data_IF_581714432791
#
_entry.id   IF_581714432791
#
_cell.length_a   1.000
_cell.length_b   1.000
_cell.length_c   1.000
_cell.angle_alpha   90.00
_cell.angle_beta   90.00
_cell.angle_gamma   90.00
#
_symmetry.space_group_name_H-M   'P 1'
#
loop_
_entity.id
_entity.type
_entity.pdbx_description
1 polymer ?
#
# COMPACT_ATOMS: atom_id res chain seq x y z
N UNK A 1 -21.31 -16.54 -18.79
CA UNK A 1 -21.55 -15.03 -18.05
C UNK A 1 -20.09 -14.45 -18.76
N UNK A 2 -20.62 -13.09 -19.39
CA UNK A 2 -18.74 -12.75 -19.71
C UNK A 2 -18.31 -12.07 -18.35
N UNK A 3 -16.84 -12.73 -18.54
CA UNK A 3 -16.37 -12.28 -17.50
C UNK A 3 -16.09 -10.89 -17.52
N UNK A 4 -16.65 -10.09 -16.54
CA UNK A 4 -16.26 -8.34 -15.98
C UNK A 4 -15.09 -8.21 -15.64
N UNK A 5 -14.48 -7.70 -17.21
CA UNK A 5 -12.98 -7.38 -16.97
C UNK A 5 -12.88 -6.14 -16.48
N UNK A 6 -12.66 -5.55 -15.89
CA UNK A 6 -11.94 -4.12 -15.51
C UNK A 6 -11.36 -3.30 -16.28
N UNK A 7 -11.41 -2.72 -16.96
CA UNK A 7 -10.18 -1.59 -17.54
C UNK A 7 -9.55 -1.01 -16.75
N UNK A 8 -8.53 -1.35 -16.47
CA UNK A 8 -7.34 -0.96 -15.47
C UNK A 8 -6.92 0.78 -15.94
N UNK A 9 -6.87 0.91 -16.84
CA UNK A 9 -6.52 2.77 -17.46
C UNK A 9 -7.89 3.32 -16.56
N UNK A 10 -9.19 2.58 -16.85
CA UNK A 10 -9.90 3.55 -16.66
C UNK A 10 -10.13 3.80 -14.90
N UNK A 11 -10.15 2.14 -13.66
CA UNK A 11 -9.54 2.84 -12.75
C UNK A 11 -8.24 3.62 -11.95
N UNK A 12 -7.56 3.55 -12.70
CA UNK A 12 -6.35 4.64 -12.72
C UNK A 12 -6.72 5.89 -12.85
N UNK A 13 -7.58 5.97 -13.89
CA UNK A 13 -7.72 7.51 -13.97
C UNK A 13 -9.37 8.33 -13.41
N UNK A 14 -9.58 7.05 -12.82
CA UNK A 14 -11.13 7.37 -11.40
C UNK A 14 -9.84 7.59 -10.10
N UNK A 15 -9.39 6.94 -9.42
CA UNK A 15 -8.51 6.76 -8.36
C UNK A 15 -7.95 8.10 -8.95
N UNK A 16 -6.96 8.86 -9.87
CA UNK A 16 -5.99 9.61 -9.82
C UNK A 16 -7.25 11.40 -10.11
N UNK A 17 -8.29 11.15 -10.57
CA UNK A 17 -9.45 12.13 -10.08
C UNK A 17 -9.74 12.63 -9.03
N UNK A 18 -9.89 11.58 -7.65
CA UNK A 18 -10.58 11.47 -6.67
C UNK A 18 -9.41 11.67 -5.27
N UNK A 19 -8.23 11.59 -5.92
CA UNK A 19 -7.28 11.33 -4.91
C UNK A 19 -7.30 12.99 -3.81
N UNK A 20 -8.16 14.09 -4.50
CA UNK A 20 -7.57 15.42 -3.69
C UNK A 20 -9.29 15.18 -3.09
N UNK A 21 -9.94 14.27 -2.79
CA UNK A 21 -11.38 14.27 -2.19
C UNK A 21 -11.68 12.80 -1.46
N UNK A 22 -10.68 12.06 -1.76
CA UNK A 22 -10.89 10.59 -1.77
C UNK A 22 -10.94 10.31 -0.07
N UNK A 23 -10.13 11.05 0.81
CA UNK A 23 -10.05 11.09 2.80
C UNK A 23 -11.13 11.54 2.81
N UNK A 24 -12.47 12.26 2.52
CA UNK A 24 -13.22 12.91 2.77
C UNK A 24 -14.19 11.66 2.69
N UNK A 25 -14.16 11.27 1.73
CA UNK A 25 -15.30 10.35 0.96
C UNK A 25 -14.99 8.22 1.54
N UNK A 26 -13.84 8.33 2.35
CA UNK A 26 -13.11 6.89 2.09
C UNK A 26 -13.78 6.46 3.49
N UNK A 27 -14.74 6.63 3.97
CA UNK A 27 -15.06 6.40 5.34
C UNK A 27 -15.02 5.16 5.87
N UNK A 28 -15.32 4.23 4.98
CA UNK A 28 -15.30 2.58 5.12
C UNK A 28 -13.94 1.94 4.57
N UNK A 29 -13.01 2.66 4.04
CA UNK A 29 -11.55 2.06 4.24
C UNK A 29 -11.11 2.42 4.66
N UNK A 30 -11.02 4.05 5.85
CA UNK A 30 -10.31 4.33 7.11
C UNK A 30 -11.40 3.27 7.98
N UNK A 31 -12.33 2.77 8.10
CA UNK A 31 -12.98 2.01 9.46
C UNK A 31 -12.18 0.83 9.58
N UNK A 32 -12.29 -0.11 8.25
CA UNK A 32 -11.55 -1.37 8.09
C UNK A 32 -10.17 -1.62 8.52
N UNK A 33 -9.43 -0.58 7.87
CA UNK A 33 -8.25 -0.16 8.00
C UNK A 33 -7.83 -0.31 9.90
N UNK A 34 -8.82 0.48 10.22
CA UNK A 34 -8.56 1.03 11.76
C UNK A 34 -8.42 -0.73 12.46
N UNK A 35 -9.44 -1.32 12.18
CA UNK A 35 -9.75 -2.86 12.78
C UNK A 35 -9.01 -3.43 12.41
N UNK A 36 -8.32 -3.49 10.86
CA UNK A 36 -7.29 -4.04 10.98
C UNK A 36 -5.79 -4.09 11.18
N UNK A 37 -5.46 -2.97 11.51
CA UNK A 37 -4.26 -2.14 12.06
C UNK A 37 -4.78 -2.23 13.95
N UNK A 38 -5.66 -2.53 14.57
CA UNK A 38 -6.18 -2.73 15.61
C UNK A 38 -5.30 -4.82 16.13
N UNK A 39 -5.55 -5.08 15.24
CA UNK A 39 -5.38 -6.61 15.04
C UNK A 39 -4.03 -6.67 14.71
N UNK A 40 -3.24 -5.99 14.88
CA UNK A 40 -1.47 -6.28 14.54
C UNK A 40 -0.80 -6.19 15.76
N UNK A 41 -1.67 -6.16 17.16
CA UNK A 41 -1.10 -6.52 17.93
C UNK A 41 -0.93 -7.84 18.40
N UNK A 42 -1.69 -8.58 17.84
CA UNK A 42 -1.86 -10.16 18.03
C UNK A 42 -1.13 -11.06 17.22
N UNK A 43 -0.22 -9.95 16.10
CA UNK A 43 0.71 -10.76 14.47
C UNK A 43 1.91 -10.38 15.66
N UNK A 44 2.89 -11.19 15.87
CA UNK A 44 3.98 -11.43 16.30
C UNK A 44 5.13 -11.73 15.38
N UNK A 45 5.44 -10.49 14.76
CA UNK A 45 6.32 -9.94 13.63
C UNK A 45 6.79 -8.42 14.11
N UNK A 46 8.14 -8.73 13.73
CA UNK A 46 8.66 -7.13 13.88
C UNK A 46 9.39 -7.22 12.32
N UNK A 47 8.64 -6.62 11.26
CA UNK A 47 9.28 -6.54 9.88
C UNK A 47 10.16 -5.43 9.61
N UNK A 48 10.74 -5.73 8.79
CA UNK A 48 12.34 -4.61 8.54
C UNK A 48 11.25 -3.84 7.30
N UNK A 49 10.58 -4.43 6.30
CA UNK A 49 10.54 -4.14 4.84
C UNK A 49 8.92 -4.58 4.56
N UNK A 50 7.93 -3.82 5.07
CA UNK A 50 6.81 -3.57 4.56
C UNK A 50 5.96 -3.32 3.25
N UNK A 51 5.32 -4.17 2.72
CA UNK A 51 4.76 -3.11 1.37
C UNK A 51 3.23 -2.89 2.05
N UNK A 52 3.02 -1.76 1.71
CA UNK A 52 1.23 -1.37 1.66
C UNK A 52 1.06 -1.70 0.12
N UNK A 53 0.07 -2.31 -0.47
CA UNK A 53 -0.32 -2.72 -1.86
C UNK A 53 -1.90 -1.99 -1.91
N UNK A 54 -1.56 -1.05 -2.88
CA UNK A 54 -2.86 -0.37 -2.53
C UNK A 54 -2.83 0.88 -1.67
N UNK A 55 -1.96 1.57 -1.50
CA UNK A 55 -1.56 2.55 -0.13
C UNK A 55 -2.88 3.38 -0.36
N UNK A 56 -3.35 4.06 -1.49
CA UNK A 56 -4.36 4.98 -1.84
C UNK A 56 -3.47 6.32 -1.52
N UNK A 57 -4.43 7.17 -0.21
CA UNK A 57 -3.63 8.52 0.58
C UNK A 57 -3.01 8.10 1.40
N UNK A 58 -2.15 6.82 1.14
CA UNK A 58 -1.04 6.48 2.78
C UNK A 58 -1.76 6.56 4.33
N UNK A 59 -3.43 6.42 4.13
CA UNK A 59 -3.82 6.40 5.40
C UNK A 59 -3.33 4.77 6.45
N UNK A 60 -3.20 3.90 5.83
CA UNK A 60 -2.50 2.05 6.17
C UNK A 60 -1.24 2.69 6.48
N UNK A 61 -0.31 2.84 5.27
CA UNK A 61 1.39 3.65 5.38
C UNK A 61 1.30 4.09 6.82
N UNK A 62 0.37 5.25 7.33
CA UNK A 62 0.89 6.12 8.24
C UNK A 62 0.79 5.01 9.91
N UNK A 63 0.08 4.15 9.81
CA UNK A 63 -0.75 3.37 10.79
C UNK A 63 0.44 2.55 10.92
N UNK A 64 0.75 1.73 9.81
CA UNK A 64 2.01 0.80 9.76
C UNK A 64 2.86 0.88 10.24
N UNK A 65 3.86 2.90 10.26
CA UNK A 65 5.11 3.07 10.53
C UNK A 65 4.62 3.59 12.01
N UNK A 66 3.76 3.92 12.57
CA UNK A 66 3.24 4.22 14.17
C UNK A 66 3.22 3.04 14.48
N UNK A 67 2.94 1.64 14.31
CA UNK A 67 3.39 0.18 14.70
C UNK A 67 4.01 -0.28 14.31
N UNK A 68 5.19 -0.38 13.74
CA UNK A 68 6.34 -0.59 13.46
C UNK A 68 7.03 0.73 13.21
N UNK A 69 8.11 1.10 13.91
CA UNK A 69 8.85 2.38 14.15
C UNK A 69 9.85 2.30 13.30
N UNK A 70 10.68 0.65 13.43
CA UNK A 70 11.31 0.69 12.49
C UNK A 70 11.88 0.38 11.61
N UNK A 71 10.72 0.05 10.93
CA UNK A 71 9.97 -1.05 9.82
C UNK A 71 10.35 0.31 8.70
N UNK A 72 10.96 0.13 7.49
CA UNK A 72 10.94 0.83 5.52
C UNK A 72 9.53 0.29 5.18
N UNK A 73 8.92 1.24 4.81
CA UNK A 73 7.65 1.22 3.71
C UNK A 73 7.83 1.00 2.37
N UNK A 74 7.36 0.63 1.71
CA UNK A 74 7.13 0.70 -0.11
C UNK A 74 5.45 0.68 -0.30
N UNK A 75 5.23 1.85 -0.54
CA UNK A 75 3.88 2.21 -0.43
C UNK A 75 3.50 2.39 -2.28
N UNK A 76 2.28 1.34 -2.42
CA UNK A 76 2.40 0.70 -4.01
C UNK A 76 1.11 0.95 -4.32
N UNK A 77 0.66 2.23 -5.29
CA UNK A 77 -0.55 2.38 -6.05
C UNK A 77 -0.68 2.26 -7.33
N UNK A 78 -1.84 1.96 -7.71
CA UNK A 78 -2.06 1.79 -9.66
C UNK A 78 -2.07 3.63 -10.32
N UNK A 79 -2.42 4.19 -9.19
CA UNK A 79 -2.53 5.75 -9.55
C UNK A 79 -1.95 6.80 -8.79
N UNK A 80 -1.10 7.52 -9.38
CA UNK A 80 0.04 8.55 -9.38
C UNK A 80 -0.22 9.69 -8.37
N UNK A 81 -1.54 9.67 -8.40
CA UNK A 81 -1.90 10.92 -7.63
C UNK A 81 -2.36 10.17 -6.38
N UNK A 82 -2.80 9.30 -6.15
CA UNK A 82 -2.28 9.09 -4.80
C UNK A 82 -1.10 9.01 -4.30
N UNK A 83 -0.42 8.63 -4.82
CA UNK A 83 1.27 8.43 -4.18
C UNK A 83 1.93 9.90 -4.31
N UNK A 84 1.04 10.96 -4.59
CA UNK A 84 1.28 12.16 -4.05
C UNK A 84 0.73 12.50 -3.03
N UNK A 85 -0.40 12.32 -2.98
CA UNK A 85 -1.11 12.73 -1.67
C UNK A 85 -0.65 12.16 -0.56
N UNK A 86 -0.22 10.85 -0.66
CA UNK A 86 0.04 9.86 0.48
C UNK A 86 1.58 10.38 0.96
N UNK A 87 2.23 10.85 -0.30
CA UNK A 87 4.17 11.65 0.02
C UNK A 87 3.83 12.91 0.67
N UNK A 88 2.56 13.90 0.46
CA UNK A 88 2.64 15.25 1.16
C UNK A 88 1.91 15.00 2.54
N UNK A 89 1.39 14.07 3.12
CA UNK A 89 1.76 13.79 4.74
C UNK A 89 2.82 13.70 5.29
N UNK A 90 3.88 13.52 4.27
CA UNK A 90 5.72 13.62 4.91
C UNK A 90 5.98 14.66 5.17
N UNK A 91 6.23 15.04 6.72
CA UNK A 91 6.31 15.85 7.21
C UNK A 91 7.78 17.15 6.18
N UNK A 92 7.62 18.10 6.43
CA UNK A 92 8.15 19.18 4.61
C UNK A 92 9.47 19.19 5.20
N UNK A 93 9.98 19.06 6.32
CA UNK A 93 11.77 19.32 6.76
C UNK A 93 12.33 18.08 6.63
N UNK A 94 11.74 16.67 6.60
CA UNK A 94 12.32 15.30 5.80
C UNK A 94 12.32 15.41 4.34
N UNK A 95 11.37 16.20 3.79
CA UNK A 95 11.29 16.58 2.45
C UNK A 95 12.77 17.14 1.95
N UNK A 96 13.06 18.25 2.72
CA UNK A 96 14.12 18.87 2.24
C UNK A 96 15.41 19.17 3.05
N UNK A 97 15.64 17.80 3.73
CA UNK A 97 16.75 17.38 4.42
C UNK A 97 16.23 16.13 4.49
N UNK A 98 16.73 15.17 3.14
CA UNK A 98 16.50 13.61 2.80
C UNK A 98 18.46 13.16 3.72
N UNK A 99 19.06 13.74 3.72
CA UNK A 99 20.02 13.06 4.41
C UNK A 99 20.07 13.21 6.28
N UNK A 100 19.34 14.07 6.55
CA UNK A 100 19.14 14.24 7.98
C UNK A 100 17.89 13.53 8.73
N UNK A 101 16.80 13.19 7.85
CA UNK A 101 16.12 12.40 8.14
C UNK A 101 15.94 11.17 7.16
N UNK A 102 16.39 9.57 7.64
CA UNK A 102 16.16 8.89 6.70
C UNK A 102 14.81 8.27 6.47
N UNK A 103 14.44 9.01 5.05
CA UNK A 103 12.93 8.62 4.58
C UNK A 103 13.07 7.21 4.60
N UNK A 104 11.97 6.59 5.39
CA UNK A 104 11.59 5.21 5.49
C UNK A 104 10.68 4.85 4.67
N UNK A 105 10.12 5.72 3.97
CA UNK A 105 8.54 5.10 2.95
C UNK A 105 9.41 5.45 1.42
N UNK A 106 9.28 4.34 0.76
CA UNK A 106 9.15 4.40 -0.97
C UNK A 106 8.25 4.74 -1.33
N UNK A 107 8.06 5.54 -2.30
CA UNK A 107 6.52 5.24 -3.22
C UNK A 107 6.84 4.81 -4.26
N UNK A 108 5.82 3.44 -5.13
CA UNK A 108 6.21 2.92 -6.27
C UNK A 108 4.88 2.53 -7.13
N UNK A 109 4.71 3.44 -8.04
CA UNK A 109 3.49 3.55 -9.22
C UNK A 109 3.55 2.13 -9.54
N UNK A 110 2.66 0.88 -9.11
CA UNK A 110 2.38 -0.41 -9.96
C UNK A 110 1.03 -0.76 -10.14
N UNK A 111 0.99 -1.93 -10.71
CA UNK A 111 -0.10 -2.57 -10.48
C UNK A 111 -0.29 -4.18 -9.69
N UNK A 112 -1.24 -4.33 -8.73
CA UNK A 112 -0.80 -5.59 -7.89
C UNK A 112 -0.63 -6.99 -8.88
N UNK A 113 -1.50 -7.06 -9.81
CA UNK A 113 -1.19 -7.97 -10.75
C UNK A 113 -0.65 -7.92 -11.40
N UNK A 114 0.72 -7.16 -11.42
CA UNK A 114 2.40 -6.56 -11.85
C UNK A 114 3.34 -6.64 -11.07
N UNK A 115 3.21 -6.94 -9.22
CA UNK A 115 3.92 -6.25 -8.61
C UNK A 115 5.43 -6.15 -9.11
N UNK A 116 6.16 -4.43 -8.67
CA UNK A 116 7.29 -4.38 -9.93
C UNK A 116 8.76 -4.70 -8.95
N UNK A 117 8.51 -5.72 -7.80
CA UNK A 117 9.39 -5.79 -6.68
C UNK A 117 10.08 -6.87 -6.75
N UNK A 118 11.23 -6.95 -6.43
CA UNK A 118 11.85 -8.11 -6.31
C UNK A 118 11.37 -9.60 -5.35
N UNK A 119 11.56 -10.65 -5.97
CA UNK A 119 11.16 -11.65 -4.90
C UNK A 119 11.77 -11.28 -3.32
N UNK A 120 11.42 -11.79 -2.45
CA UNK A 120 11.26 -11.78 -0.96
C UNK A 120 12.21 -9.99 -0.48
N UNK A 121 11.30 -9.38 -1.00
CA UNK A 121 11.02 -8.29 -0.98
C UNK A 121 10.87 -7.16 0.41
N UNK A 122 9.67 -7.81 0.71
CA UNK A 122 8.81 -7.82 2.30
C UNK A 122 8.78 -8.56 3.45
N UNK A 123 8.76 -8.61 4.23
CA UNK A 123 8.24 -9.50 5.54
C UNK A 123 6.61 -9.30 5.68
N UNK A 124 6.43 -7.91 5.42
CA UNK A 124 4.68 -8.23 5.65
C UNK A 124 4.51 -7.34 4.31
N UNK A 125 3.07 -8.03 3.80
CA UNK A 125 2.51 -7.54 3.02
C UNK A 125 0.78 -7.16 3.60
N UNK A 126 0.82 -5.72 3.05
CA UNK A 126 -0.75 -5.12 3.87
C UNK A 126 -1.18 -4.67 2.78
N UNK A 127 -2.77 -5.02 2.54
CA UNK A 127 -3.60 -4.58 1.39
C UNK A 127 -4.92 -4.31 1.84
N UNK A 128 -5.65 -3.12 2.11
CA UNK A 128 -6.58 -3.05 2.56
C UNK A 128 -7.39 -2.28 1.30
N UNK A 129 -8.85 -3.47 1.19
CA UNK A 129 -9.71 -3.00 -0.06
C UNK A 129 -9.13 -2.07 -1.17
N UNK A 130 -7.81 -3.45 -1.78
CA UNK A 130 -7.22 -2.92 -2.94
C UNK A 130 -7.82 -4.23 -4.23
N UNK A 131 -7.83 -5.52 -3.68
CA UNK A 131 -7.60 -6.76 -4.16
C UNK A 131 -8.96 -6.45 -5.21
N UNK A 132 -10.48 -6.30 -5.11
CA UNK A 132 -11.38 -5.95 -5.75
C UNK A 132 -11.24 -5.39 -6.91
N UNK A 133 -10.19 -4.47 -7.56
CA UNK A 133 -9.46 -3.72 -8.42
C UNK A 133 -8.68 -4.55 -9.76
N UNK A 134 -8.65 -6.38 -8.65
CA UNK A 134 -7.72 -7.16 -10.14
C UNK A 134 -8.99 -8.06 -10.33
N UNK A 135 -8.09 -8.21 -11.84
CA UNK A 135 -9.08 -8.77 -13.26
C UNK A 135 -8.59 -10.15 -12.47
N UNK A 136 -7.27 -10.47 -12.22
CA UNK A 136 -6.52 -11.83 -11.86
C UNK A 136 -5.94 -11.46 -10.39
N UNK A 137 -7.07 -12.39 -9.64
CA UNK A 137 -6.56 -13.31 -7.91
C UNK A 137 -5.51 -13.94 -7.96
N UNK A 138 -5.52 -14.87 -8.90
CA UNK A 138 -4.31 -16.01 -8.70
C UNK A 138 -3.25 -15.46 -8.99
N UNK A 139 -3.15 -14.68 -10.22
CA UNK A 139 -1.78 -14.09 -10.56
C UNK A 139 -1.59 -12.91 -9.61
N UNK A 140 -2.52 -12.31 -8.91
CA UNK A 140 -1.81 -11.12 -7.50
C UNK A 140 -1.45 -11.86 -6.84
N UNK A 141 -2.10 -13.16 -5.94
CA UNK A 141 -1.71 -13.81 -4.89
C UNK A 141 -0.31 -14.49 -5.13
N UNK A 142 -0.17 -15.20 -6.51
CA UNK A 142 1.49 -15.94 -6.94
C UNK A 142 2.00 -14.53 -6.90
N UNK A 143 1.68 -13.54 -6.91
CA UNK A 143 2.84 -12.10 -6.94
C UNK A 143 2.88 -11.67 -6.06
N UNK A 144 2.07 -11.62 -4.68
CA UNK A 144 2.38 -11.56 -3.61
C UNK A 144 3.04 -12.27 -2.63
N UNK A 145 2.86 -13.60 -3.28
CA UNK A 145 3.69 -14.94 -2.33
C UNK A 145 5.35 -14.65 -2.92
N UNK A 146 4.99 -14.21 -3.95
CA UNK A 146 6.65 -14.33 -4.90
C UNK A 146 7.53 -12.63 -4.00
N UNK A 147 7.30 -11.89 -3.84
CA UNK A 147 7.38 -10.69 -2.88
C UNK A 147 7.86 -10.64 -1.08
N UNK A 148 7.01 -11.60 -0.46
CA UNK A 148 7.16 -11.85 0.78
C UNK A 148 8.86 -12.82 0.94
N UNK A 149 9.10 -12.45 1.74
CA UNK A 149 10.16 -12.97 1.94
C UNK A 149 9.86 -14.51 2.80
N UNK A 150 10.56 -15.54 3.29
CA UNK A 150 10.23 -16.53 3.65
C UNK A 150 9.89 -16.06 5.06
N UNK A 151 8.56 -16.90 5.54
CA UNK A 151 7.85 -16.78 6.84
C UNK A 151 7.19 -15.05 6.88
N UNK A 152 7.49 -14.13 5.71
CA UNK A 152 6.77 -13.02 5.28
C UNK A 152 5.33 -13.63 5.78
N UNK A 153 4.33 -12.40 6.45
CA UNK A 153 2.70 -12.42 6.28
C UNK A 153 2.27 -11.29 5.64
N UNK A 154 0.69 -11.57 5.22
CA UNK A 154 0.05 -11.05 4.12
C UNK A 154 -1.18 -10.69 5.34
N UNK A 155 -1.22 -9.46 4.89
CA UNK A 155 -2.60 -8.88 6.43
C UNK A 155 -3.40 -8.50 5.47
#
# INVERSE_FOLDING_TARGET
>A
MADLILDKRAVRRAFDRAATTYDVAAVLQREVCDRMAERLQFIKIAPHTILDAGCGTGYGSRKLLAHYPEARLVALDIAPAMLRAARSHTPGWQRLLPWLSRSRSSYVCGDLEALPLKPGAADMLWSNLALQWCNDLDATFAGMQRVLAPDGVLV
#
